data_IF_525217118098
#
_entry.id   IF_525217118098
#
_cell.length_a   1.000
_cell.length_b   1.000
_cell.length_c   1.000
_cell.angle_alpha   90.00
_cell.angle_beta   90.00
_cell.angle_gamma   90.00
#
_symmetry.space_group_name_H-M   'P 1'
#
loop_
_entity.id
_entity.type
_entity.pdbx_description
1 polymer ?
#
# COMPACT_ATOMS: atom_id res chain seq x y z
N UNK A 1 -11.14 -2.99 20.96
CA UNK A 1 -10.62 -3.67 20.11
C UNK A 1 -10.00 -3.02 19.00
N UNK A 2 -8.33 -2.46 19.06
CA UNK A 2 -7.42 -2.46 17.91
C UNK A 2 -7.66 -3.02 16.47
N UNK A 3 -7.66 -2.38 15.69
CA UNK A 3 -7.53 -3.06 14.30
C UNK A 3 -6.95 -1.75 13.06
N UNK A 4 -6.60 -2.05 12.17
CA UNK A 4 -5.84 -1.62 11.49
C UNK A 4 -6.29 -1.98 9.92
N UNK A 5 -6.81 -1.12 9.04
CA UNK A 5 -7.49 -1.48 7.66
C UNK A 5 -6.07 -0.97 6.90
N UNK A 6 -5.92 -2.29 5.71
CA UNK A 6 -4.76 -1.91 5.07
C UNK A 6 -5.38 -2.28 3.52
N UNK A 7 -4.77 -1.05 2.42
CA UNK A 7 -5.20 -1.51 1.18
C UNK A 7 -4.19 -0.69 0.39
N UNK A 8 -3.56 -1.44 -0.68
CA UNK A 8 -2.72 -1.01 -1.45
C UNK A 8 -3.17 -0.29 -3.32
N UNK A 9 -2.76 0.21 -4.12
CA UNK A 9 -2.89 0.51 -5.09
C UNK A 9 -2.10 -0.33 -5.96
N UNK A 10 -1.86 -0.79 -7.09
CA UNK A 10 -0.54 -1.31 -7.85
C UNK A 10 -0.54 -0.29 -9.51
N UNK A 11 0.52 -0.61 -10.38
CA UNK A 11 0.41 -0.49 -11.68
C UNK A 11 -0.50 -1.40 -12.28
N UNK A 12 -1.07 -2.67 -11.97
CA UNK A 12 -1.98 -3.67 -12.51
C UNK A 12 -2.17 -4.47 -11.74
N UNK A 13 -2.78 -5.89 -12.14
CA UNK A 13 -3.17 -6.73 -11.20
C UNK A 13 -2.08 -7.80 -10.75
N UNK A 14 -1.33 -8.18 -11.71
CA UNK A 14 -0.10 -9.55 -11.31
C UNK A 14 1.08 -9.40 -11.12
N UNK A 15 1.41 -9.88 -10.02
CA UNK A 15 3.07 -9.93 -9.33
C UNK A 15 3.90 -10.32 -10.65
N UNK A 16 3.44 -11.52 -11.07
CA UNK A 16 4.09 -12.41 -12.17
C UNK A 16 4.33 -11.63 -13.30
N UNK A 17 3.77 -10.46 -13.86
CA UNK A 17 3.88 -9.91 -14.93
C UNK A 17 4.52 -8.02 -14.45
N UNK A 18 5.18 -8.45 -13.26
CA UNK A 18 5.80 -7.54 -12.77
C UNK A 18 5.36 -5.88 -12.54
N UNK A 19 4.36 -6.16 -11.83
CA UNK A 19 3.60 -5.04 -11.71
C UNK A 19 3.58 -4.41 -10.03
N UNK A 20 4.04 -3.31 -9.54
CA UNK A 20 4.53 -2.80 -8.45
C UNK A 20 3.61 -2.01 -7.89
N UNK A 21 3.48 -1.92 -6.60
CA UNK A 21 2.65 -1.11 -5.54
C UNK A 21 2.93 0.51 -5.86
N UNK A 22 1.91 1.04 -6.02
CA UNK A 22 1.98 2.86 -6.09
C UNK A 22 1.39 3.11 -4.83
N UNK A 23 0.57 2.68 -4.14
CA UNK A 23 0.28 3.57 -2.97
C UNK A 23 0.16 2.26 -1.97
N UNK A 24 0.25 2.56 -0.35
CA UNK A 24 -0.04 1.45 0.75
C UNK A 24 -0.33 3.20 1.74
N UNK A 25 -1.81 2.47 2.14
CA UNK A 25 -2.57 2.76 3.15
C UNK A 25 -2.68 2.20 4.19
N UNK A 26 -2.51 2.40 5.60
CA UNK A 26 -3.51 1.92 6.52
C UNK A 26 -3.84 2.85 7.75
N UNK A 27 -5.00 2.54 8.39
CA UNK A 27 -5.65 3.30 9.38
C UNK A 27 -5.87 2.27 10.55
N UNK A 28 -5.88 2.80 11.40
CA UNK A 28 -6.03 2.79 13.24
C UNK A 28 -7.39 2.94 13.77
N UNK A 29 -8.35 1.57 13.64
CA UNK A 29 -9.53 1.80 14.28
C UNK A 29 -9.76 1.35 15.68
N UNK A 30 -10.06 2.04 16.51
CA UNK A 30 -10.52 1.42 17.85
C UNK A 30 -12.00 1.35 18.03
N UNK A 31 -12.43 0.27 17.86
CA UNK A 31 -14.17 -0.15 18.37
C UNK A 31 -14.74 0.75 17.32
N UNK A 32 -14.02 0.63 15.76
CA UNK A 32 -14.74 1.09 14.61
C UNK A 32 -14.52 2.52 14.40
N UNK A 33 -13.61 3.23 15.24
CA UNK A 33 -13.72 4.65 15.44
C UNK A 33 -12.33 4.97 15.48
N UNK A 34 -11.95 5.64 14.08
CA UNK A 34 -10.04 6.15 13.72
C UNK A 34 -9.38 6.88 15.17
N UNK A 35 -8.63 6.33 15.08
CA UNK A 35 -7.27 7.07 16.03
C UNK A 35 -6.72 7.80 15.76
N UNK A 36 -6.66 8.21 14.57
CA UNK A 36 -5.35 9.06 13.84
C UNK A 36 -4.29 8.78 13.57
N UNK A 37 -3.77 7.45 14.47
CA UNK A 37 -2.87 6.49 13.78
C UNK A 37 -3.01 5.58 12.08
N UNK A 38 -1.91 6.51 11.48
CA UNK A 38 -1.84 6.13 10.06
C UNK A 38 -0.23 6.06 9.28
N UNK A 39 -0.45 5.86 8.04
CA UNK A 39 0.63 5.45 7.29
C UNK A 39 0.38 5.62 5.82
N UNK A 40 0.78 6.12 4.79
CA UNK A 40 -0.30 6.82 3.36
C UNK A 40 0.89 7.12 2.72
N UNK A 41 1.46 6.50 2.29
CA UNK A 41 2.39 6.93 0.75
C UNK A 41 2.49 6.69 -0.46
N UNK A 42 2.14 7.50 -1.03
CA UNK A 42 2.15 6.98 -2.43
C UNK A 42 3.45 6.81 -2.84
N UNK A 43 3.97 5.54 -3.85
CA UNK A 43 5.34 4.82 -4.39
C UNK A 43 5.78 5.08 -5.66
N UNK A 44 6.96 5.63 -6.31
CA UNK A 44 6.85 5.70 -7.32
C UNK A 44 7.88 3.83 -7.56
N UNK A 45 6.48 3.56 -8.92
CA UNK A 45 6.83 1.82 -9.41
C UNK A 45 7.94 1.60 -10.11
N UNK A 46 8.29 2.74 -10.50
CA UNK A 46 9.47 2.38 -11.20
C UNK A 46 9.11 1.62 -12.47
N UNK A 47 8.16 1.90 -13.53
CA UNK A 47 7.48 1.24 -14.16
C UNK A 47 6.40 2.35 -14.65
N UNK A 48 5.51 1.84 -16.00
CA UNK A 48 4.50 2.82 -16.11
C UNK A 48 3.15 1.84 -15.56
N UNK A 49 2.29 2.72 -15.13
CA UNK A 49 0.97 2.25 -14.36
C UNK A 49 0.13 1.50 -15.66
N UNK A 50 -0.82 0.62 -15.99
CA UNK A 50 -1.31 0.11 -17.09
C UNK A 50 -2.88 0.98 -16.66
N UNK A 51 -3.60 1.12 -18.22
CA UNK A 51 -4.33 2.41 -18.40
C UNK A 51 -5.54 1.75 -16.94
N UNK A 52 -6.02 0.71 -17.01
CA UNK A 52 -6.92 -0.23 -15.75
C UNK A 52 -6.42 0.53 -14.65
N UNK A 53 -5.42 0.25 -14.40
CA UNK A 53 -4.96 0.67 -12.99
C UNK A 53 -5.49 2.04 -12.68
N UNK A 54 -4.97 3.05 -13.48
CA UNK A 54 -5.08 4.33 -13.90
C UNK A 54 -6.18 4.70 -13.44
N UNK A 55 -7.31 4.62 -13.83
CA UNK A 55 -8.85 4.25 -14.21
C UNK A 55 -9.61 4.02 -12.68
N UNK A 56 -8.66 3.45 -11.76
CA UNK A 56 -9.22 2.82 -10.69
C UNK A 56 -8.62 4.12 -9.49
N UNK A 57 -7.49 4.45 -9.55
CA UNK A 57 -6.83 5.11 -8.53
C UNK A 57 -6.14 6.81 -8.98
N UNK A 58 -6.35 7.17 -10.43
CA UNK A 58 -6.22 8.23 -10.83
C UNK A 58 -4.40 8.87 -10.88
N UNK A 59 -3.74 7.72 -10.49
CA UNK A 59 -2.35 8.43 -10.27
C UNK A 59 -2.03 8.34 -11.50
N UNK A 60 -1.39 9.37 -12.14
CA UNK A 60 -0.20 9.35 -13.63
C UNK A 60 1.20 8.57 -13.45
N UNK A 61 1.39 8.16 -14.69
CA UNK A 61 3.31 8.14 -14.24
C UNK A 61 3.83 9.24 -13.86
N UNK A 62 3.39 10.39 -14.45
CA UNK A 62 3.97 11.76 -14.42
C UNK A 62 4.05 11.83 -12.63
N UNK A 63 2.89 11.96 -11.43
CA UNK A 63 2.79 11.92 -10.75
C UNK A 63 3.34 11.22 -10.30
N UNK A 64 3.51 9.85 -10.52
CA UNK A 64 4.49 8.70 -9.53
C UNK A 64 6.11 8.65 -9.67
N UNK A 65 6.12 9.27 -10.21
CA UNK A 65 7.86 9.42 -10.98
C UNK A 65 8.83 10.63 -9.94
N UNK A 66 7.57 11.02 -9.35
CA UNK A 66 8.35 12.11 -8.25
C UNK A 66 7.92 11.40 -7.03
N UNK A 67 7.74 10.25 -6.48
CA UNK A 67 7.11 9.90 -5.47
C UNK A 67 8.51 9.15 -4.93
N UNK A 68 8.86 8.85 -3.71
CA UNK A 68 10.00 8.27 -3.12
C UNK A 68 9.17 6.15 -3.53
N UNK A 69 10.55 6.06 -4.06
CA UNK A 69 10.70 4.78 -4.54
C UNK A 69 10.11 3.66 -3.35
N UNK A 70 9.68 2.36 -3.26
CA UNK A 70 9.73 1.36 -2.35
C UNK A 70 10.69 1.12 -1.36
N UNK A 71 12.08 1.54 -1.40
CA UNK A 71 13.44 1.20 -0.93
C UNK A 71 13.14 1.96 0.44
N UNK A 72 13.04 3.49 -0.75
CA UNK A 72 13.14 4.66 0.68
C UNK A 72 12.34 4.41 1.70
N UNK A 73 11.10 4.55 1.53
CA UNK A 73 10.26 4.05 2.48
C UNK A 73 9.64 2.96 3.37
N UNK A 74 10.42 1.93 3.14
CA UNK A 74 11.11 0.57 3.37
C UNK A 74 10.90 0.38 4.93
N UNK A 75 11.81 1.61 5.53
CA UNK A 75 12.17 1.37 7.25
C UNK A 75 11.14 2.05 7.85
N UNK A 76 10.04 3.29 7.30
CA UNK A 76 9.02 3.53 7.93
C UNK A 76 8.04 2.46 7.69
N UNK A 77 7.86 1.70 6.71
CA UNK A 77 6.49 0.71 6.88
C UNK A 77 6.56 -0.33 7.61
N UNK A 78 8.54 -0.73 7.69
CA UNK A 78 8.55 -1.99 8.52
C UNK A 78 8.59 -1.74 10.52
N UNK A 79 8.94 -0.58 10.68
CA UNK A 79 8.77 0.54 11.85
C UNK A 79 6.95 0.52 12.04
N UNK A 80 6.22 0.42 11.06
CA UNK A 80 4.78 0.97 11.39
C UNK A 80 4.01 -0.74 11.53
N UNK A 81 5.03 -1.47 10.40
CA UNK A 81 4.23 -2.80 11.06
C UNK A 81 4.83 -3.46 12.19
N UNK A 82 5.48 -2.94 12.95
CA UNK A 82 6.01 -3.29 14.26
C UNK A 82 5.18 -2.79 15.36
N UNK A 83 4.88 -1.81 14.73
CA UNK A 83 3.81 -0.57 16.06
C UNK A 83 2.58 -1.47 16.08
N UNK A 84 2.12 -2.30 14.85
CA UNK A 84 0.80 -2.54 14.89
C UNK A 84 0.48 -4.36 15.08
N UNK A 85 1.48 -4.97 15.43
CA UNK A 85 1.66 -6.53 15.17
C UNK A 85 0.35 -7.26 16.13
N UNK A 86 0.28 -6.50 16.98
CA UNK A 86 -0.91 -7.07 18.13
C UNK A 86 -2.31 -6.38 18.01
N UNK A 87 -2.19 -5.93 16.85
CA UNK A 87 -3.60 -5.38 15.90
C UNK A 87 -4.07 -6.67 15.10
N UNK A 88 -5.65 -6.59 14.87
CA UNK A 88 -6.67 -7.43 13.87
C UNK A 88 -6.05 -6.54 12.68
N UNK A 89 -5.81 -7.50 11.54
CA UNK A 89 -5.65 -6.52 10.01
C UNK A 89 -6.88 -7.00 9.56
N UNK A 90 -7.86 -6.06 9.06
CA UNK A 90 -8.73 -5.89 7.89
C UNK A 90 -8.08 -5.56 5.90
N UNK A 91 -8.06 -6.36 5.44
CA UNK A 91 -8.08 -6.32 3.76
C UNK A 91 -8.65 -6.86 3.80
N UNK A 92 -9.44 -5.80 2.56
CA UNK A 92 -10.62 -6.01 1.66
C UNK A 92 -10.30 -7.50 0.58
N UNK A 93 -8.83 -7.50 -0.07
CA UNK A 93 -8.66 -8.40 -0.69
C UNK A 93 -7.38 -8.81 -0.57
N UNK A 94 -7.08 -9.71 0.36
CA UNK A 94 -5.80 -10.19 1.29
C UNK A 94 -5.05 -10.54 0.29
N UNK A 95 -5.34 -11.50 -0.27
CA UNK A 95 -4.40 -12.56 -1.05
C UNK A 95 -3.68 -11.60 -2.18
N UNK A 96 -4.52 -10.70 -2.72
CA UNK A 96 -3.61 -9.34 -3.77
C UNK A 96 -3.11 -8.21 -2.99
N UNK A 97 -3.61 -8.02 -1.94
CA UNK A 97 -2.29 -7.04 -0.90
C UNK A 97 -1.08 -7.72 -0.37
N UNK A 98 -1.68 -8.83 -0.26
CA UNK A 98 -0.28 -9.38 0.75
C UNK A 98 0.70 -10.20 -0.40
N UNK A 99 0.31 -10.69 -1.95
CA UNK A 99 1.11 -11.13 -2.89
C UNK A 99 1.81 -9.69 -3.01
N UNK A 100 1.18 -8.48 -3.46
CA UNK A 100 2.06 -7.25 -3.89
C UNK A 100 2.85 -6.78 -2.69
N UNK A 101 2.53 -7.03 -1.48
CA UNK A 101 3.60 -6.35 -0.71
C UNK A 101 4.92 -7.37 -0.32
N UNK A 102 4.82 -8.36 -0.35
CA UNK A 102 5.38 -9.48 -0.14
C UNK A 102 6.66 -9.48 -1.33
N UNK A 103 6.14 -9.23 -2.62
CA UNK A 103 6.85 -8.55 -3.41
C UNK A 103 7.62 -7.45 -3.56
N UNK A 104 7.36 -6.38 -2.82
CA UNK A 104 8.15 -5.35 -2.64
C UNK A 104 9.16 -5.43 -1.48
N UNK A 105 8.93 -6.31 -0.64
CA UNK A 105 10.00 -6.76 0.59
C UNK A 105 10.76 -8.06 -0.03
#
# INVERSE_FOLDING_TARGET
>A
MKEIVLDTETTGISVEDGHRVVEIACLELDNLIPTGQKFNYCINPERKVSEKAFQVHGYSDEFLSKQKKFKEVKKEFLEFIKFIKDRRLIIHNAEFDLAHLNNEL
#
